data_IF_826384681961
#
_entry.id   IF_826384681961
#
_cell.length_a   1.000
_cell.length_b   1.000
_cell.length_c   1.000
_cell.angle_alpha   90.00
_cell.angle_beta   90.00
_cell.angle_gamma   90.00
#
_symmetry.space_group_name_H-M   'P 1'
#
loop_
_entity.id
_entity.type
_entity.pdbx_description
1 polymer ?
#
# COMPACT_ATOMS: atom_id res chain seq x y z
N UNK A 1 -12.61 -8.97 12.00
CA UNK A 1 -12.76 -7.47 12.07
C UNK A 1 -12.50 -6.85 10.61
N UNK A 2 -13.34 -6.58 8.88
CA UNK A 2 -12.37 -6.06 8.28
C UNK A 2 -11.86 -4.93 9.03
N UNK A 3 -10.55 -4.85 8.73
CA UNK A 3 -10.04 -3.53 8.93
C UNK A 3 -9.67 -2.77 7.95
N UNK A 4 -10.42 -1.89 8.22
CA UNK A 4 -10.72 -0.80 6.82
C UNK A 4 -8.87 -0.03 7.06
N UNK A 5 -8.19 0.05 5.50
CA UNK A 5 -6.98 0.78 6.04
C UNK A 5 -7.04 1.95 4.60
N UNK A 6 -6.66 3.08 4.74
CA UNK A 6 -6.50 4.30 3.87
C UNK A 6 -5.51 4.03 3.06
N UNK A 7 -5.28 4.18 2.06
CA UNK A 7 -4.34 4.39 0.82
C UNK A 7 -4.27 5.56 0.41
N UNK A 8 -3.11 6.41 0.89
CA UNK A 8 -2.75 7.87 0.12
C UNK A 8 -2.23 7.59 -1.48
N UNK A 9 -2.67 7.97 -2.88
CA UNK A 9 -2.33 7.51 -3.69
C UNK A 9 -2.01 9.10 -4.70
N UNK A 10 -0.67 9.04 -4.77
CA UNK A 10 -0.20 10.80 -5.60
C UNK A 10 0.46 9.88 -6.95
N UNK A 11 0.08 10.65 -8.13
CA UNK A 11 0.77 10.23 -9.32
C UNK A 11 1.73 11.65 -9.47
N UNK A 12 2.58 11.03 -9.86
CA UNK A 12 3.52 11.66 -10.04
C UNK A 12 4.58 11.26 -11.55
N UNK A 13 4.19 12.46 -12.33
CA UNK A 13 4.89 12.21 -13.97
C UNK A 13 3.60 10.89 -14.58
N UNK A 14 4.42 10.04 -14.62
CA UNK A 14 3.91 8.47 -15.65
C UNK A 14 4.14 7.52 -14.44
N UNK A 15 4.67 7.58 -12.62
CA UNK A 15 4.57 7.04 -11.87
C UNK A 15 3.02 7.37 -10.63
N UNK A 16 2.66 6.19 -9.91
CA UNK A 16 1.83 6.11 -9.28
C UNK A 16 2.50 5.68 -7.83
N UNK A 17 2.46 6.76 -6.78
CA UNK A 17 3.34 6.36 -5.65
C UNK A 17 2.13 6.36 -4.66
N UNK A 18 2.46 5.19 -3.28
CA UNK A 18 1.07 5.59 -2.51
C UNK A 18 1.73 4.58 -1.28
N UNK A 19 0.75 5.21 0.32
CA UNK A 19 1.75 4.32 0.84
C UNK A 19 -0.15 4.07 2.63
N UNK A 20 -0.01 3.60 3.37
CA UNK A 20 -0.88 3.14 4.04
C UNK A 20 -0.79 3.98 5.34
N UNK A 21 -1.71 4.97 5.21
CA UNK A 21 -1.70 6.12 6.50
C UNK A 21 -1.48 5.29 7.96
N UNK A 22 -2.37 4.31 7.93
CA UNK A 22 -2.48 3.62 9.48
C UNK A 22 -1.47 2.61 9.54
N UNK A 23 -0.12 2.32 8.75
CA UNK A 23 0.79 1.58 8.16
C UNK A 23 2.22 2.15 8.10
N UNK A 24 2.47 2.67 9.30
CA UNK A 24 4.17 3.09 8.56
C UNK A 24 5.19 1.92 8.05
N UNK A 25 5.82 2.29 7.15
CA UNK A 25 6.67 1.41 5.92
C UNK A 25 5.49 0.62 4.90
N UNK A 26 4.56 0.61 5.08
CA UNK A 26 3.85 -0.27 3.69
C UNK A 26 3.65 1.33 2.66
N UNK A 27 4.29 0.79 1.55
CA UNK A 27 4.68 2.00 0.73
C UNK A 27 4.78 1.17 -0.56
N UNK A 28 4.63 1.80 -1.69
CA UNK A 28 4.93 1.27 -2.81
C UNK A 28 5.01 2.00 -4.37
N UNK A 29 5.12 1.93 -5.01
CA UNK A 29 4.86 2.40 -6.94
C UNK A 29 4.27 1.73 -7.50
N UNK A 30 3.66 1.43 -8.58
CA UNK A 30 3.20 1.65 -9.87
C UNK A 30 3.35 2.53 -11.07
N UNK A 31 3.07 1.56 -12.20
CA UNK A 31 3.12 2.19 -13.59
C UNK A 31 1.73 3.47 -13.69
N UNK A 32 0.53 1.84 -12.96
CA UNK A 32 -0.78 2.00 -13.12
C UNK A 32 -1.51 2.55 -11.30
N UNK A 33 -2.63 3.12 -11.17
CA UNK A 33 -2.85 3.33 -10.19
C UNK A 33 -3.33 1.48 -9.52
N UNK A 34 -3.80 0.51 -10.55
CA UNK A 34 -4.08 -0.90 -9.98
C UNK A 34 -3.10 -1.41 -9.52
N UNK A 35 -1.96 -1.31 -10.43
CA UNK A 35 -0.65 -1.92 -10.04
C UNK A 35 0.13 -1.40 -8.36
N UNK A 36 -0.15 -0.08 -8.32
CA UNK A 36 0.28 0.55 -7.01
C UNK A 36 -0.72 -0.15 -6.05
N UNK A 37 -1.89 -0.19 -6.33
CA UNK A 37 -3.55 -0.75 -5.58
C UNK A 37 -2.56 -2.15 -5.40
N UNK A 38 -2.30 -3.57 -6.17
CA UNK A 38 -1.90 -4.51 -5.84
C UNK A 38 -1.06 -4.71 -5.12
N UNK A 39 0.29 -3.84 -5.27
CA UNK A 39 1.48 -3.76 -4.70
C UNK A 39 1.32 -3.26 -3.15
N UNK A 40 0.59 -2.66 -2.70
CA UNK A 40 0.22 -1.89 -1.02
C UNK A 40 -0.48 -2.77 -0.62
N UNK A 41 -1.01 -3.69 -1.20
CA UNK A 41 -2.24 -4.49 -0.38
C UNK A 41 -1.11 -6.06 -0.49
N UNK A 42 -0.26 -6.47 -0.76
CA UNK A 42 0.79 -7.43 -0.96
C UNK A 42 2.00 -7.02 0.63
N UNK A 43 1.95 -5.72 0.37
CA UNK A 43 2.92 -4.80 1.59
C UNK A 43 2.45 -5.20 2.48
N UNK A 44 0.59 -4.49 2.71
CA UNK A 44 0.51 -4.41 3.73
C UNK A 44 -0.41 -5.94 4.61
N UNK A 45 0.00 -7.04 3.78
CA UNK A 45 -0.59 -8.28 3.65
C UNK A 45 0.56 -8.66 4.52
N UNK A 46 2.00 -8.65 4.32
CA UNK A 46 3.06 -9.00 4.38
C UNK A 46 3.69 -8.27 5.64
N UNK A 47 3.33 -6.95 6.53
CA UNK A 47 3.31 -5.84 7.49
C UNK A 47 2.64 -6.14 8.64
N UNK A 48 0.96 -7.09 8.36
CA UNK A 48 0.45 -7.77 9.01
C UNK A 48 0.53 -9.08 9.69
N UNK A 49 1.32 -10.12 8.19
CA UNK A 49 1.46 -11.34 8.73
C UNK A 49 2.89 -11.55 9.82
N UNK A 50 3.63 -10.12 9.64
CA UNK A 50 5.44 -10.43 10.80
C UNK A 50 4.65 -9.95 12.00
N UNK A 51 3.24 -9.23 12.71
CA UNK A 51 3.27 -8.87 13.66
C UNK A 51 2.66 -10.31 14.24
N UNK A 52 2.52 -11.21 13.99
CA UNK A 52 1.88 -12.76 14.39
C UNK A 52 3.16 -13.51 14.34
N UNK A 53 4.27 -13.33 14.68
CA UNK A 53 5.40 -14.40 15.52
C UNK A 53 5.74 -14.04 16.65
#
# INVERSE_FOLDING_TARGET
MPSTYTAVVQQHDEWWIGWIEEVPGVNSQGRTREELLGNLREALDEALEMNCG
#
